data_IF_702949862865
#
_entry.id   IF_702949862865
#
_cell.length_a   1.000
_cell.length_b   1.000
_cell.length_c   1.000
_cell.angle_alpha   90.00
_cell.angle_beta   90.00
_cell.angle_gamma   90.00
#
_symmetry.space_group_name_H-M   'P 1'
#
loop_
_entity.id
_entity.type
_entity.pdbx_description
1 polymer ?
#
# COMPACT_ATOMS: atom_id res chain seq x y z
N UNK A 1 -10.96 -17.52 -16.64
CA UNK A 1 -10.14 -17.03 -17.62
C UNK A 1 -9.21 -15.97 -17.47
N UNK A 2 -7.55 -16.20 -17.38
CA UNK A 2 -7.23 -15.27 -17.37
C UNK A 2 -6.83 -15.06 -18.68
N UNK A 3 -6.05 -13.99 -19.40
CA UNK A 3 -5.44 -13.64 -20.60
C UNK A 3 -4.22 -13.51 -20.17
N UNK A 4 -3.66 -14.75 -20.26
CA UNK A 4 -1.85 -14.91 -20.25
C UNK A 4 -1.56 -14.10 -21.60
N UNK A 5 -0.69 -12.54 -21.60
CA UNK A 5 0.31 -11.91 -22.68
C UNK A 5 1.67 -13.18 -22.33
N UNK A 6 1.78 -13.27 -23.97
CA UNK A 6 3.12 -13.87 -24.12
C UNK A 6 3.82 -12.59 -24.51
N UNK A 7 5.30 -13.14 -23.94
CA UNK A 7 6.59 -12.26 -24.45
C UNK A 7 7.26 -12.79 -25.37
N UNK A 8 7.79 -11.99 -26.89
CA UNK A 8 8.66 -12.22 -27.57
C UNK A 8 9.82 -12.84 -27.19
N UNK A 9 10.61 -14.07 -27.65
CA UNK A 9 11.73 -14.80 -28.00
C UNK A 9 12.89 -13.81 -28.37
N UNK A 10 13.63 -13.91 -27.06
CA UNK A 10 14.87 -12.53 -27.46
C UNK A 10 16.15 -13.75 -28.29
N UNK A 11 16.38 -13.38 -29.22
CA UNK A 11 17.47 -14.39 -30.41
C UNK A 11 18.63 -14.67 -29.60
N UNK A 12 19.75 -15.71 -29.35
CA UNK A 12 21.34 -15.80 -29.02
C UNK A 12 22.04 -14.80 -30.04
N UNK A 13 22.64 -13.85 -29.35
CA UNK A 13 23.96 -13.25 -29.62
C UNK A 13 25.08 -13.41 -28.93
N UNK A 14 26.08 -13.91 -29.09
CA UNK A 14 27.27 -13.99 -28.87
C UNK A 14 27.89 -12.61 -28.33
N UNK A 15 28.93 -12.55 -26.81
CA UNK A 15 29.90 -11.80 -27.19
C UNK A 15 29.92 -10.99 -27.75
N UNK A 16 29.93 -9.38 -26.48
CA UNK A 16 31.19 -8.35 -26.95
C UNK A 16 31.53 -7.77 -25.17
N UNK A 17 32.87 -8.00 -25.01
CA UNK A 17 32.93 -7.72 -23.23
C UNK A 17 33.16 -6.03 -23.12
N UNK A 18 33.40 -5.55 -22.22
CA UNK A 18 33.56 -4.15 -22.14
C UNK A 18 32.47 -3.14 -21.39
N UNK A 19 31.61 -3.15 -20.44
CA UNK A 19 32.08 -1.85 -19.60
C UNK A 19 31.35 -2.53 -18.44
N UNK A 20 32.05 -3.11 -16.73
CA UNK A 20 31.97 -3.07 -15.98
C UNK A 20 31.48 -1.23 -15.43
N UNK A 21 30.28 -1.09 -16.05
CA UNK A 21 29.94 0.21 -15.04
C UNK A 21 29.52 -0.44 -13.16
N UNK A 22 29.98 -0.33 -12.54
CA UNK A 22 29.89 -0.61 -11.08
C UNK A 22 28.40 -0.24 -10.29
N UNK A 23 27.45 -0.97 -11.07
CA UNK A 23 26.10 -1.03 -10.84
C UNK A 23 25.87 -1.25 -9.48
N UNK A 24 25.53 -0.15 -8.39
CA UNK A 24 25.29 -0.39 -7.05
C UNK A 24 24.06 -1.29 -6.82
N UNK A 25 24.76 -2.64 -6.74
CA UNK A 25 23.78 -3.88 -6.48
C UNK A 25 23.11 -3.97 -5.17
N UNK A 26 21.77 -2.91 -5.23
CA UNK A 26 21.30 -2.27 -3.93
C UNK A 26 21.32 -3.88 -3.25
N UNK A 27 21.51 -3.67 -1.52
CA UNK A 27 21.09 -4.72 -1.04
C UNK A 27 19.40 -5.57 -0.80
N UNK A 28 18.93 -5.37 -1.90
CA UNK A 28 17.32 -5.93 -2.11
C UNK A 28 17.35 -6.29 -3.56
N UNK A 29 15.78 -6.93 -4.03
CA UNK A 29 16.42 -7.05 -5.14
C UNK A 29 14.72 -6.51 -5.85
N UNK A 30 14.15 -5.87 -4.98
CA UNK A 30 12.60 -4.79 -5.20
C UNK A 30 12.34 -3.86 -4.07
N UNK A 31 11.80 -2.68 -4.46
CA UNK A 31 11.32 -1.87 -3.55
C UNK A 31 9.65 -1.84 -3.71
N UNK A 32 9.06 -2.12 -2.71
CA UNK A 32 7.26 -2.09 -3.07
C UNK A 32 6.96 -1.48 -2.24
N UNK A 33 6.20 -0.48 -2.22
CA UNK A 33 4.97 0.44 -1.33
C UNK A 33 3.85 -0.29 -1.33
N UNK A 34 3.09 -0.22 -0.46
CA UNK A 34 1.72 -0.84 -0.27
C UNK A 34 0.91 -0.07 0.89
N UNK A 35 -0.63 0.15 0.82
CA UNK A 35 -1.36 0.52 1.88
C UNK A 35 -2.80 -0.91 1.65
N UNK A 36 -3.45 -1.03 2.65
CA UNK A 36 -4.58 -1.46 3.19
C UNK A 36 -5.86 -0.62 3.01
N UNK A 37 -7.13 -0.72 2.31
CA UNK A 37 -7.99 0.01 3.09
C UNK A 37 -9.02 -1.28 3.45
N UNK A 38 -9.81 -0.74 4.63
CA UNK A 38 -10.07 -1.76 5.11
C UNK A 38 -11.99 -1.27 5.24
N UNK A 39 -13.00 -2.06 5.36
CA UNK A 39 -14.37 -2.31 6.22
C UNK A 39 -14.05 -2.21 7.36
N UNK A 40 -14.39 -0.95 7.83
CA UNK A 40 -14.56 -1.17 9.46
C UNK A 40 -15.93 -1.34 10.07
N UNK A 41 -17.17 -1.81 9.54
CA UNK A 41 -18.64 -1.74 10.15
C UNK A 41 -18.87 -2.40 11.26
N UNK A 42 -18.13 -3.17 11.86
CA UNK A 42 -18.32 -4.00 13.33
C UNK A 42 -17.25 -3.41 14.32
N UNK A 43 -16.72 -2.49 14.06
CA UNK A 43 -15.66 -2.08 14.93
C UNK A 43 -14.16 -3.07 14.49
N UNK A 44 -14.08 -3.67 13.90
CA UNK A 44 -13.10 -4.39 13.03
C UNK A 44 -12.65 -3.93 11.72
N UNK A 45 -11.19 -4.37 11.82
CA UNK A 45 -10.94 -3.77 10.62
C UNK A 45 -10.59 -4.89 9.87
N UNK A 46 -11.41 -5.11 8.15
CA UNK A 46 -10.70 -6.06 7.67
C UNK A 46 -10.02 -5.78 6.40
N UNK A 47 -9.03 -6.01 5.63
CA UNK A 47 -8.99 -5.48 4.63
C UNK A 47 -9.72 -5.93 3.13
N UNK A 48 -10.16 -4.82 2.45
CA UNK A 48 -11.08 -5.16 1.05
C UNK A 48 -10.35 -4.54 -0.07
N UNK A 49 -9.01 -3.75 0.19
CA UNK A 49 -8.58 -3.29 -0.95
C UNK A 49 -7.07 -2.99 -0.52
N UNK A 50 -6.25 -3.70 -1.12
CA UNK A 50 -4.59 -3.36 -1.01
C UNK A 50 -4.15 -3.11 -2.26
N UNK A 51 -3.62 -1.87 -2.56
CA UNK A 51 -2.41 -1.30 -3.37
C UNK A 51 -1.30 -1.37 -3.01
N UNK A 52 -0.32 -2.09 -4.17
CA UNK A 52 1.21 -2.19 -4.05
C UNK A 52 1.61 -0.97 -5.14
N UNK A 53 3.07 -0.47 -5.04
CA UNK A 53 3.45 0.23 -6.24
C UNK A 53 4.69 0.05 -6.11
N UNK A 54 5.59 -0.42 -7.16
CA UNK A 54 6.98 0.04 -7.45
C UNK A 54 7.69 1.24 -7.36
N UNK A 55 8.89 1.23 -7.61
CA UNK A 55 9.39 2.99 -8.04
C UNK A 55 9.63 2.90 -9.54
N UNK A 56 9.07 1.88 -10.62
CA UNK A 56 9.02 2.05 -11.75
C UNK A 56 7.02 2.86 -12.18
N UNK A 57 6.76 2.83 -11.05
CA UNK A 57 4.89 2.65 -11.18
C UNK A 57 4.82 2.16 -11.26
N UNK A 58 4.96 0.82 -11.91
CA UNK A 58 3.90 -0.52 -11.88
C UNK A 58 2.92 -0.54 -10.39
N UNK A 59 1.66 -0.88 -10.57
CA UNK A 59 0.75 -0.83 -9.69
C UNK A 59 0.25 -2.78 -9.67
N UNK A 60 -0.25 -3.53 -8.45
CA UNK A 60 -1.10 -4.44 -8.20
C UNK A 60 -1.96 -4.15 -7.48
N UNK A 61 -3.26 -4.55 -7.28
CA UNK A 61 -4.22 -4.34 -6.72
C UNK A 61 -4.78 -5.63 -6.43
N UNK A 62 -4.72 -5.91 -5.31
CA UNK A 62 -6.14 -6.85 -4.50
C UNK A 62 -7.66 -6.49 -3.75
N UNK A 63 -8.80 -7.26 -4.14
CA UNK A 63 -9.82 -6.43 -3.58
C UNK A 63 -10.95 -7.70 -3.56
N UNK A 64 -11.87 -7.32 -2.43
CA UNK A 64 -13.04 -7.92 -2.14
C UNK A 64 -12.07 -8.54 -0.75
N UNK A 65 -13.28 -9.68 -0.13
CA UNK A 65 -12.91 -10.14 1.09
C UNK A 65 -12.17 -11.06 1.46
N UNK A 66 -11.46 -11.53 0.64
CA UNK A 66 -9.38 -12.52 0.13
C UNK A 66 -8.44 -11.67 0.59
N UNK A 67 -8.69 -10.07 0.56
CA UNK A 67 -7.82 -9.35 -0.04
C UNK A 67 -6.43 -9.25 0.58
N UNK A 68 -6.01 -9.71 2.24
CA UNK A 68 -5.45 -10.14 2.63
C UNK A 68 -4.34 -10.90 2.49
N UNK A 69 -5.25 -12.23 2.03
CA UNK A 69 -4.91 -13.17 1.71
C UNK A 69 -3.90 -13.62 0.58
N UNK A 70 -4.76 -13.24 -0.64
CA UNK A 70 -4.18 -13.07 -1.94
C UNK A 70 -3.38 -12.32 -2.49
N UNK A 71 -3.22 -11.06 -1.62
CA UNK A 71 -1.83 -10.28 -1.42
C UNK A 71 -0.89 -11.12 -0.34
N UNK A 72 -0.96 -11.54 0.52
CA UNK A 72 0.09 -12.39 1.09
C UNK A 72 0.47 -13.76 0.28
N UNK A 73 -0.38 -14.44 -0.42
CA UNK A 73 -0.33 -15.61 -1.37
C UNK A 73 0.48 -15.23 -2.64
N UNK A 74 0.12 -13.60 -2.97
CA UNK A 74 0.84 -13.43 -3.80
C UNK A 74 2.54 -12.83 -3.56
N UNK A 75 2.59 -12.41 -2.33
CA UNK A 75 3.73 -11.37 -2.39
C UNK A 75 5.02 -12.69 -1.33
N UNK A 76 4.27 -14.08 -0.96
CA UNK A 76 5.10 -14.92 -0.06
C UNK A 76 5.86 -15.70 -1.30
N UNK A 77 5.96 -15.65 -2.70
CA UNK A 77 6.67 -16.26 -3.84
C UNK A 77 8.03 -16.01 -3.68
N UNK A 78 8.53 -17.12 -4.60
CA UNK A 78 10.07 -16.73 -5.15
C UNK A 78 10.24 -15.94 -6.23
N UNK A 79 9.35 -15.29 -6.83
CA UNK A 79 9.35 -13.80 -7.44
C UNK A 79 10.21 -12.79 -6.71
N UNK A 80 9.36 -12.78 -5.56
CA UNK A 80 9.25 -11.81 -4.80
C UNK A 80 10.47 -12.07 -3.81
N UNK A 81 11.40 -13.02 -4.09
CA UNK A 81 12.32 -13.07 -2.80
C UNK A 81 13.55 -11.97 -2.76
N UNK A 82 14.02 -11.68 -1.27
CA UNK A 82 14.73 -10.49 -1.08
C UNK A 82 13.95 -9.01 -1.46
N UNK A 83 12.84 -8.74 -1.51
CA UNK A 83 12.08 -7.74 -1.86
C UNK A 83 12.17 -6.75 -0.27
N UNK A 84 11.60 -5.84 -0.29
CA UNK A 84 11.72 -4.35 0.49
C UNK A 84 10.02 -4.06 0.65
N UNK A 85 9.27 -4.53 1.43
CA UNK A 85 8.10 -3.67 1.80
C UNK A 85 7.66 -2.32 2.48
N UNK A 86 7.30 -1.28 2.17
CA UNK A 86 6.98 -0.33 2.77
C UNK A 86 5.88 -0.02 3.00
N UNK A 87 5.11 0.21 4.56
CA UNK A 87 4.01 0.90 4.56
C UNK A 87 4.29 1.67 5.05
N UNK A 88 3.40 3.23 5.22
CA UNK A 88 3.36 3.70 6.00
C UNK A 88 2.49 4.12 6.99
N UNK A 89 2.95 3.82 8.50
CA UNK A 89 2.65 3.79 9.49
C UNK A 89 2.69 2.32 9.82
N UNK A 90 3.18 1.18 9.22
CA UNK A 90 3.57 -0.20 9.32
C UNK A 90 3.05 -0.80 10.61
N UNK A 91 4.23 0.00 11.47
CA UNK A 91 4.09 -0.45 12.99
C UNK A 91 2.63 0.06 14.21
N UNK A 92 1.52 0.16 13.34
CA UNK A 92 0.30 0.49 14.16
C UNK A 92 -0.96 0.30 13.14
N UNK A 93 -0.82 0.03 12.02
CA UNK A 93 -1.99 -0.80 10.90
C UNK A 93 -1.70 -1.53 10.27
N UNK A 94 -0.70 -1.42 8.89
CA UNK A 94 -0.60 -2.71 8.01
C UNK A 94 0.01 -3.47 8.30
N UNK A 95 0.97 -3.61 9.79
CA UNK A 95 2.09 -4.85 9.85
C UNK A 95 0.68 -5.85 10.69
N UNK A 96 -0.30 -5.16 11.50
CA UNK A 96 -1.46 -5.99 12.22
C UNK A 96 -1.60 -7.23 11.10
N UNK A 97 -2.34 -6.90 9.54
CA UNK A 97 -2.62 -7.72 8.64
C UNK A 97 -1.67 -9.01 8.28
N UNK A 98 -0.46 -8.52 8.16
CA UNK A 98 0.47 -9.15 7.96
C UNK A 98 0.97 -10.42 9.34
N UNK A 99 1.45 -9.62 10.17
CA UNK A 99 1.39 -10.55 11.40
C UNK A 99 0.42 -11.71 11.35
N UNK A 100 -0.81 -11.30 10.99
CA UNK A 100 -2.20 -12.46 11.42
C UNK A 100 -1.97 -13.67 10.23
N UNK A 101 -1.94 -13.18 9.02
CA UNK A 101 -1.38 -14.04 7.66
C UNK A 101 -0.34 -14.65 8.21
N UNK A 102 1.12 -14.73 8.65
CA UNK A 102 2.06 -15.51 8.82
C UNK A 102 1.77 -16.10 9.85
N UNK A 103 0.53 -15.96 11.20
CA UNK A 103 0.58 -16.94 12.41
C UNK A 103 -0.11 -17.55 12.13
N UNK A 104 -1.37 -17.34 11.28
CA UNK A 104 -2.43 -18.87 10.45
C UNK A 104 -1.61 -19.69 9.74
N UNK A 105 -0.41 -19.06 9.30
CA UNK A 105 0.27 -19.76 7.92
C UNK A 105 1.10 -20.53 9.02
N UNK A 106 1.87 -20.30 10.46
CA UNK A 106 2.53 -21.05 11.25
C UNK A 106 4.15 -20.87 10.87
N UNK A 107 4.13 -19.31 9.79
CA UNK A 107 5.49 -18.65 9.99
C UNK A 107 5.62 -17.30 11.12
N UNK A 108 6.94 -17.63 11.85
CA UNK A 108 7.52 -17.18 13.00
C UNK A 108 8.57 -15.82 11.86
N UNK A 109 8.29 -14.38 12.25
CA UNK A 109 9.00 -13.40 11.43
C UNK A 109 9.97 -12.94 12.28
N UNK A 110 11.19 -12.57 12.32
CA UNK A 110 11.89 -12.09 12.95
C UNK A 110 11.40 -10.21 12.93
N UNK A 111 11.44 -10.16 14.53
CA UNK A 111 10.50 -8.57 14.64
C UNK A 111 11.78 -7.51 15.26
N UNK A 112 11.83 -5.95 14.90
CA UNK A 112 12.60 -4.84 15.56
C UNK A 112 11.38 -4.55 16.07
N UNK A 113 11.58 -4.16 17.46
CA UNK A 113 10.13 -3.62 17.90
C UNK A 113 10.49 -2.44 18.66
N UNK A 114 9.62 -1.52 18.79
CA UNK A 114 10.03 -0.36 19.64
C UNK A 114 8.83 -0.54 20.65
N UNK A 115 9.29 -0.71 21.89
CA UNK A 115 8.29 -1.16 22.95
C UNK A 115 6.99 -2.51 22.32
N UNK A 116 5.59 -2.00 22.30
CA UNK A 116 5.22 -2.91 21.60
C UNK A 116 4.73 -2.63 20.09
N UNK A 117 5.48 -1.33 19.47
CA UNK A 117 5.38 -1.53 18.27
C UNK A 117 6.76 -1.97 17.33
N UNK A 118 6.52 -2.66 16.01
CA UNK A 118 7.02 -3.33 15.41
C UNK A 118 7.54 -2.15 14.16
N UNK A 119 8.48 -2.25 14.12
CA UNK A 119 9.27 -1.16 13.34
C UNK A 119 9.69 -1.83 12.00
N UNK A 120 10.56 -3.37 12.00
CA UNK A 120 10.89 -3.85 11.25
C UNK A 120 10.47 -5.51 11.08
N UNK A 121 10.03 -6.24 10.19
CA UNK A 121 9.65 -7.52 10.16
C UNK A 121 10.33 -7.91 8.96
N UNK A 122 11.13 -9.29 9.46
CA UNK A 122 11.91 -10.00 8.24
C UNK A 122 11.38 -11.00 8.07
N UNK A 123 11.21 -11.38 7.11
CA UNK A 123 10.28 -13.54 6.91
C UNK A 123 11.60 -13.65 6.09
N UNK A 124 12.80 -14.54 7.24
CA UNK A 124 14.04 -15.34 6.60
C UNK A 124 13.93 -16.37 5.33
N UNK A 125 13.07 -16.89 5.35
CA UNK A 125 12.41 -17.62 3.88
C UNK A 125 12.79 -17.52 2.87
N UNK A 126 12.22 -16.12 2.68
CA UNK A 126 11.94 -15.47 1.34
C UNK A 126 12.64 -14.21 1.54
N UNK A 127 13.87 -14.11 2.30
CA UNK A 127 14.54 -12.50 2.70
C UNK A 127 13.81 -11.35 2.69
N UNK A 128 12.99 -11.83 2.57
CA UNK A 128 11.68 -10.34 2.66
C UNK A 128 11.30 -9.43 4.22
N UNK A 129 11.69 -8.63 3.47
CA UNK A 129 11.88 -6.92 4.87
C UNK A 129 10.39 -6.41 4.71
N UNK A 130 9.54 -6.11 6.02
CA UNK A 130 8.76 -5.37 5.68
C UNK A 130 9.19 -4.02 6.75
N UNK A 131 9.36 -2.71 6.39
CA UNK A 131 9.50 -1.55 6.98
C UNK A 131 8.33 -0.64 7.23
N UNK A 132 8.33 0.08 8.56
CA UNK A 132 7.41 1.61 9.00
C UNK A 132 7.94 2.42 8.45
N UNK A 133 7.83 3.07 7.25
CA UNK A 133 8.43 4.33 6.83
C UNK A 133 8.26 5.78 7.59
N UNK A 134 6.67 5.71 8.63
CA UNK A 134 6.76 6.16 9.53
C UNK A 134 8.09 6.72 10.59
N UNK A 135 8.74 5.73 10.73
CA UNK A 135 9.94 5.98 11.84
C UNK A 135 10.76 6.12 11.08
N UNK A 136 11.18 6.73 9.70
CA UNK A 136 11.86 7.65 8.89
C UNK A 136 11.30 8.80 8.94
N UNK A 137 10.05 8.97 8.63
CA UNK A 137 9.17 10.51 8.03
C UNK A 137 8.22 10.32 9.26
N UNK A 138 7.98 10.91 10.61
CA UNK A 138 7.56 11.11 11.18
C UNK A 138 6.13 12.10 11.25
N UNK A 139 5.44 12.14 10.05
CA UNK A 139 4.23 13.11 9.37
C UNK A 139 3.62 12.86 9.15
N UNK A 140 2.38 12.66 8.55
CA UNK A 140 1.42 11.93 8.26
C UNK A 140 1.30 12.68 6.65
N UNK A 141 1.02 11.34 5.52
CA UNK A 141 0.94 11.23 4.06
C UNK A 141 0.45 12.77 3.53
N UNK A 142 -0.60 13.07 4.68
CA UNK A 142 -0.95 14.40 4.10
C UNK A 142 -0.31 15.46 3.84
N UNK A 143 0.52 15.69 4.89
CA UNK A 143 1.58 16.75 4.90
C UNK A 143 2.64 16.85 3.99
N UNK A 144 2.84 15.69 3.06
CA UNK A 144 3.66 15.02 2.65
C UNK A 144 4.51 16.37 1.41
N UNK A 145 3.00 17.00 0.50
CA UNK A 145 3.04 17.25 -0.60
C UNK A 145 3.92 18.84 0.03
N UNK A 146 3.54 19.44 0.67
CA UNK A 146 3.98 20.55 1.69
C UNK A 146 5.53 20.51 1.82
N UNK A 147 5.96 19.49 2.39
CA UNK A 147 7.03 18.96 3.17
C UNK A 147 8.04 18.61 2.33
N UNK A 148 7.38 17.99 1.00
CA UNK A 148 8.14 17.94 -0.11
C UNK A 148 8.51 18.88 -1.18
N UNK A 149 7.54 20.07 -1.44
CA UNK A 149 7.58 20.75 -2.12
C UNK A 149 6.80 20.28 -3.75
N UNK A 150 5.90 19.35 -3.46
CA UNK A 150 5.24 18.27 -4.30
C UNK A 150 3.76 19.38 -4.71
N UNK A 151 3.84 20.17 -5.90
CA UNK A 151 3.04 20.60 -6.49
C UNK A 151 1.50 19.90 -6.89
N UNK A 152 1.68 18.57 -7.57
CA UNK A 152 0.48 17.86 -8.08
C UNK A 152 -0.09 16.89 -7.45
N UNK A 153 0.03 16.24 -6.52
CA UNK A 153 -0.19 14.93 -5.83
C UNK A 153 -1.00 15.69 -4.43
N UNK A 154 -1.76 16.30 -4.30
CA UNK A 154 -2.94 16.50 -2.85
C UNK A 154 -3.26 14.91 -2.66
N UNK A 155 -3.00 14.16 -2.01
CA UNK A 155 -4.04 12.87 -1.32
C UNK A 155 -5.07 13.66 -1.34
N UNK A 156 -6.22 13.05 -2.45
CA UNK A 156 -7.67 13.37 -2.35
C UNK A 156 -8.16 12.65 -0.78
N UNK A 157 -9.37 13.15 -0.27
CA UNK A 157 -10.04 12.48 0.79
C UNK A 157 -10.51 10.92 0.01
N UNK A 158 -10.86 9.78 1.31
CA UNK A 158 -11.73 8.52 1.41
C UNK A 158 -12.41 8.43 2.45
N UNK A 159 -13.78 8.35 1.46
CA UNK A 159 -15.27 7.91 2.02
C UNK A 159 -15.03 6.54 3.19
N UNK A 160 -14.31 7.02 4.30
CA UNK A 160 -14.17 5.17 4.65
C UNK A 160 -15.32 4.90 5.48
N UNK A 161 -16.41 5.41 5.83
CA UNK A 161 -18.06 5.21 6.12
C UNK A 161 -18.65 4.76 4.99
N UNK A 162 -18.56 5.05 3.53
CA UNK A 162 -18.99 4.57 2.68
C UNK A 162 -18.12 3.25 2.39
N UNK A 163 -17.43 2.45 2.88
CA UNK A 163 -16.46 1.54 2.56
C UNK A 163 -17.35 0.34 2.86
N UNK A 164 -17.94 -0.33 2.84
CA UNK A 164 -18.98 -1.09 3.33
C UNK A 164 -19.18 -2.24 2.16
N UNK A 165 -19.50 -3.28 2.40
CA UNK A 165 -19.49 -4.64 1.74
C UNK A 165 -20.90 -4.16 0.87
N UNK A 166 -21.73 -3.67 1.20
CA UNK A 166 -23.37 -3.61 -0.16
C UNK A 166 -23.08 -2.56 -1.34
N UNK A 167 -21.77 -1.35 -0.93
CA UNK A 167 -20.89 -0.48 -1.48
C UNK A 167 -19.58 -0.81 -2.47
N UNK A 168 -19.09 -2.45 -2.36
CA UNK A 168 -18.14 -2.39 -3.14
C UNK A 168 -17.88 -2.39 -4.75
N UNK A 169 -19.67 -2.86 -5.05
CA UNK A 169 -19.67 -2.62 -6.80
C UNK A 169 -20.42 -1.06 -6.64
N UNK A 170 -20.07 -0.27 -5.78
CA UNK A 170 -20.33 0.84 -6.47
C UNK A 170 -20.22 1.85 -7.28
N UNK A 171 -20.86 2.38 -8.52
CA UNK A 171 -20.58 3.10 -9.58
C UNK A 171 -21.75 4.34 -9.49
N UNK A 172 -21.02 5.37 -9.57
CA UNK A 172 -21.89 6.43 -9.26
C UNK A 172 -21.33 7.64 -8.71
N UNK A 173 -22.14 8.82 -8.49
CA UNK A 173 -21.63 9.91 -8.34
C UNK A 173 -20.76 10.11 -6.54
N UNK A 174 -19.96 11.28 -6.58
CA UNK A 174 -19.12 11.34 -5.57
C UNK A 174 -20.26 11.21 -3.97
N UNK A 175 -19.86 9.91 -2.77
CA UNK A 175 -20.63 10.13 -1.66
C UNK A 175 -20.96 11.47 -0.79
N UNK A 176 -21.72 11.24 -0.46
CA UNK A 176 -21.99 12.71 0.88
C UNK A 176 -21.23 12.70 1.42
N UNK A 177 -21.13 14.03 2.08
CA UNK A 177 -19.65 14.23 3.00
C UNK A 177 -19.71 13.84 4.14
N UNK A 178 -20.89 13.09 4.73
CA UNK A 178 -20.86 12.35 5.90
C UNK A 178 -19.82 11.60 6.26
N UNK A 179 -19.96 10.80 5.02
CA UNK A 179 -19.24 9.44 4.99
C UNK A 179 -17.75 9.11 5.09
N UNK A 180 -17.11 10.44 4.85
CA UNK A 180 -15.36 10.85 4.74
C UNK A 180 -15.65 11.08 6.29
N UNK A 181 -16.71 11.04 7.53
CA UNK A 181 -16.50 11.65 8.87
C UNK A 181 -15.65 12.68 8.99
N UNK A 182 -16.29 13.84 8.50
CA UNK A 182 -15.71 15.05 8.46
C UNK A 182 -15.72 16.05 9.99
N UNK A 183 -16.37 14.98 10.91
CA UNK A 183 -16.20 15.57 12.38
C UNK A 183 -15.30 15.16 12.91
N UNK A 184 -14.20 13.97 12.24
CA UNK A 184 -12.91 13.56 13.15
C UNK A 184 -12.20 14.48 12.32
N UNK A 185 -12.13 15.37 11.43
CA UNK A 185 -11.06 16.19 11.01
C UNK A 185 -10.90 17.54 12.19
N UNK A 186 -10.01 18.31 11.81
CA UNK A 186 -10.02 19.41 12.89
C UNK A 186 -10.36 20.53 12.05
N UNK A 187 -10.74 22.04 12.52
CA UNK A 187 -11.44 22.52 11.88
C UNK A 187 -10.81 23.10 9.87
N UNK A 188 -9.72 23.09 10.21
CA UNK A 188 -9.03 24.03 8.83
C UNK A 188 -8.70 22.24 8.11
N UNK A 189 -8.95 21.48 8.00
CA UNK A 189 -8.66 20.31 7.40
C UNK A 189 -10.58 19.80 6.87
N UNK A 190 -11.03 20.22 8.02
CA UNK A 190 -12.30 20.43 7.49
C UNK A 190 -13.19 21.11 6.75
N UNK A 191 -12.56 22.40 6.33
CA UNK A 191 -12.74 23.27 6.01
C UNK A 191 -12.09 23.41 4.27
N UNK A 192 -10.87 22.39 4.68
CA UNK A 192 -9.89 22.39 3.58
C UNK A 192 -11.01 20.90 2.92
N UNK A 193 -11.48 20.12 3.34
CA UNK A 193 -12.56 18.96 2.57
C UNK A 193 -13.64 19.12 2.03
N UNK A 194 -14.09 20.20 2.74
CA UNK A 194 -15.72 20.78 2.34
C UNK A 194 -15.19 21.28 1.53
N UNK A 195 -14.46 22.53 0.88
CA UNK A 195 -13.92 22.77 -0.40
C UNK A 195 -14.19 22.22 -1.06
N UNK A 196 -13.12 21.09 -1.18
CA UNK A 196 -12.39 19.56 -2.45
C UNK A 196 -13.88 18.83 -2.37
N UNK A 197 -14.91 18.57 -1.78
CA UNK A 197 -15.83 18.05 -2.05
C UNK A 197 -16.95 18.69 -2.90
N UNK A 198 -16.68 19.77 -2.43
CA UNK A 198 -18.06 21.13 -3.13
C UNK A 198 -17.37 21.09 -4.43
N UNK A 199 -16.13 21.57 -4.93
CA UNK A 199 -15.25 21.28 -6.19
C UNK A 199 -15.21 19.96 -6.63
N UNK A 200 -15.25 18.93 -6.52
CA UNK A 200 -15.72 17.71 -7.46
C UNK A 200 -17.15 17.60 -7.23
N UNK A 201 -17.89 17.82 -6.59
CA UNK A 201 -19.50 17.58 -6.46
C UNK A 201 -20.10 18.87 -8.41
N UNK A 202 -19.62 19.95 -8.14
CA UNK A 202 -19.68 20.96 -9.34
C UNK A 202 -19.21 20.18 -10.66
N UNK A 203 -17.92 19.84 -10.48
CA UNK A 203 -17.17 19.01 -11.62
C UNK A 203 -18.07 17.56 -12.17
N UNK A 204 -18.59 17.35 -11.88
CA UNK A 204 -19.81 15.67 -11.70
C UNK A 204 -19.01 15.03 -11.88
N UNK A 205 -17.87 14.78 -10.62
CA UNK A 205 -17.34 13.43 -10.02
C UNK A 205 -18.78 12.48 -9.43
#
# INVERSE_FOLDING_TARGET
MHPVKEKPARETGLCDDEADEDVHKSGYNELLFFDFECIQENGTHEPNLCVIQNEAGDEWMFQGDNTRNEFCEWLFTKEHEGCIMVAHNFQGYNGYFIQQYLHENGVIPEVIMRGAKILTMYVPMLKIKFIDSLSFIPMRLADFPKTFGLNELAKGYFPHLFNRNENQKYVGPLPPSPYYHPNGMNPAEKETFLKWHQELKENNY
#
